data_IF_026743015088
#
_entry.id   IF_026743015088
#
_cell.length_a   1.000
_cell.length_b   1.000
_cell.length_c   1.000
_cell.angle_alpha   90.00
_cell.angle_beta   90.00
_cell.angle_gamma   90.00
#
_symmetry.space_group_name_H-M   'P 1'
#
loop_
_entity.id
_entity.type
_entity.pdbx_description
1 polymer ?
#
# COMPACT_ATOMS: atom_id res chain seq x y z
N UNK A 1 -44.40 37.75 -34.01
CA UNK A 1 -43.67 36.43 -33.37
C UNK A 1 -43.55 36.46 -31.80
N UNK A 2 -44.03 35.08 -31.44
CA UNK A 2 -43.88 35.01 -29.92
C UNK A 2 -42.12 34.81 -29.44
N UNK A 3 -41.69 35.46 -28.42
CA UNK A 3 -40.48 34.99 -27.91
C UNK A 3 -40.41 33.69 -27.59
N UNK A 4 -39.26 33.27 -28.18
CA UNK A 4 -38.41 31.89 -27.64
C UNK A 4 -38.46 31.54 -26.65
N UNK A 5 -39.09 30.54 -25.57
CA UNK A 5 -38.51 30.63 -24.28
C UNK A 5 -37.23 30.02 -24.67
N UNK A 6 -36.36 30.51 -23.94
CA UNK A 6 -34.82 29.99 -23.72
C UNK A 6 -35.04 28.87 -22.15
N UNK A 7 -34.91 27.56 -22.75
CA UNK A 7 -34.83 26.73 -21.35
C UNK A 7 -33.11 25.94 -20.87
N UNK A 8 -33.77 26.10 -19.53
CA UNK A 8 -32.50 25.91 -18.75
C UNK A 8 -31.63 24.71 -19.60
N UNK A 9 -30.27 24.88 -20.10
CA UNK A 9 -29.18 24.09 -20.45
C UNK A 9 -28.60 24.05 -19.15
N UNK A 10 -28.31 25.05 -18.14
CA UNK A 10 -27.70 24.36 -17.09
C UNK A 10 -28.52 22.87 -15.71
N UNK A 11 -29.84 23.07 -15.71
CA UNK A 11 -31.25 22.20 -15.44
C UNK A 11 -30.76 20.80 -16.06
N UNK A 12 -30.61 20.51 -17.12
CA UNK A 12 -30.50 19.68 -18.00
C UNK A 12 -28.99 18.88 -17.48
N UNK A 13 -27.97 19.46 -17.81
CA UNK A 13 -26.69 19.00 -17.74
C UNK A 13 -26.27 18.29 -15.93
N UNK A 14 -26.90 19.13 -14.83
CA UNK A 14 -27.00 18.24 -13.69
C UNK A 14 -27.62 17.65 -13.48
N UNK A 15 -29.21 17.00 -14.05
CA UNK A 15 -30.17 16.00 -14.34
C UNK A 15 -29.33 14.97 -14.83
N UNK A 16 -28.51 15.25 -15.80
CA UNK A 16 -27.56 13.51 -17.11
C UNK A 16 -26.59 13.76 -15.93
N UNK A 17 -25.80 14.33 -14.99
CA UNK A 17 -24.75 13.92 -14.00
C UNK A 17 -25.02 13.58 -13.55
N UNK A 18 -26.20 13.72 -12.66
CA UNK A 18 -26.81 13.20 -11.13
C UNK A 18 -27.49 11.52 -11.76
N UNK A 19 -27.95 11.29 -13.59
CA UNK A 19 -27.68 9.94 -13.73
C UNK A 19 -26.96 8.90 -14.03
N UNK A 20 -25.73 9.67 -14.65
CA UNK A 20 -24.52 8.80 -15.05
C UNK A 20 -23.82 8.17 -13.46
N UNK A 21 -23.61 9.30 -12.62
CA UNK A 21 -23.35 8.65 -10.96
C UNK A 21 -24.20 7.66 -10.78
N UNK A 22 -25.21 7.62 -10.72
CA UNK A 22 -26.01 6.44 -10.18
C UNK A 22 -26.13 5.31 -11.45
N UNK A 23 -25.72 5.52 -12.69
CA UNK A 23 -25.44 4.32 -13.64
C UNK A 23 -23.95 3.74 -13.02
N UNK A 24 -23.07 4.46 -12.92
CA UNK A 24 -22.15 4.22 -12.62
C UNK A 24 -21.74 3.09 -11.04
N UNK A 25 -22.71 4.06 -9.72
CA UNK A 25 -23.15 3.30 -8.95
C UNK A 25 -23.65 2.20 -8.79
N UNK A 26 -24.55 1.45 -9.58
CA UNK A 26 -25.15 0.53 -10.24
C UNK A 26 -24.19 -0.64 -10.72
N UNK A 27 -23.48 0.14 -11.58
CA UNK A 27 -22.42 -1.03 -12.05
C UNK A 27 -21.49 -1.40 -11.06
N UNK A 28 -21.47 -0.62 -10.52
CA UNK A 28 -19.66 -0.86 -9.35
C UNK A 28 -20.62 -1.64 -7.64
N UNK A 29 -21.55 -1.36 -7.67
CA UNK A 29 -22.37 -2.05 -7.45
C UNK A 29 -22.39 -3.94 -7.94
N UNK A 30 -23.15 -4.12 -8.87
CA UNK A 30 -23.35 -5.19 -9.79
C UNK A 30 -21.68 -5.93 -9.35
N UNK A 31 -21.04 -5.26 -10.20
CA UNK A 31 -18.91 -5.71 -9.83
C UNK A 31 -19.11 -6.19 -8.67
N UNK A 32 -19.28 -5.59 -7.68
CA UNK A 32 -18.88 -6.05 -6.35
C UNK A 32 -19.92 -7.31 -5.83
N UNK A 33 -20.64 -7.77 -6.40
CA UNK A 33 -21.75 -8.22 -6.05
C UNK A 33 -21.19 -10.11 -7.10
N UNK A 34 -20.76 -9.78 -7.76
CA UNK A 34 -20.00 -11.08 -8.88
C UNK A 34 -18.79 -11.24 -7.92
N UNK A 35 -18.23 -10.00 -7.73
CA UNK A 35 -16.80 -10.07 -7.33
C UNK A 35 -16.89 -10.97 -5.84
N UNK A 36 -17.78 -11.04 -5.02
CA UNK A 36 -18.05 -11.49 -3.58
C UNK A 36 -18.66 -12.85 -3.63
N UNK A 37 -19.46 -13.34 -5.24
CA UNK A 37 -19.54 -14.42 -5.44
C UNK A 37 -18.20 -15.60 -5.44
N UNK A 38 -17.52 -14.51 -5.78
CA UNK A 38 -16.29 -15.50 -6.61
C UNK A 38 -15.02 -15.52 -5.49
N UNK A 39 -15.10 -14.62 -4.45
CA UNK A 39 -14.10 -14.10 -3.53
C UNK A 39 -13.49 -15.87 -2.43
N UNK A 40 -14.71 -16.58 -2.30
CA UNK A 40 -14.14 -17.96 -2.01
C UNK A 40 -13.04 -18.43 -2.86
N UNK A 41 -12.85 -18.49 -4.29
CA UNK A 41 -11.85 -18.94 -5.07
C UNK A 41 -10.05 -18.06 -5.23
N UNK A 42 -10.93 -16.87 -5.17
CA UNK A 42 -9.84 -15.70 -5.02
C UNK A 42 -8.91 -15.44 -4.20
N UNK A 43 -9.48 -15.69 -3.10
CA UNK A 43 -8.74 -15.40 -1.63
C UNK A 43 -8.69 -16.50 -0.50
N UNK A 44 -7.27 -16.86 0.09
CA UNK A 44 -7.69 -17.52 0.80
C UNK A 44 -7.69 -17.06 2.46
N UNK A 45 -7.75 -15.87 2.34
CA UNK A 45 -7.61 -15.50 3.14
C UNK A 45 -8.93 -13.85 3.16
N UNK A 46 -9.70 -13.38 3.55
CA UNK A 46 -10.09 -11.95 3.56
C UNK A 46 -11.04 -11.37 4.61
N UNK A 47 -10.77 -10.17 5.13
CA UNK A 47 -11.61 -9.26 6.30
C UNK A 47 -11.74 -8.32 5.76
N UNK A 48 -13.11 -7.88 5.72
CA UNK A 48 -13.65 -6.65 5.31
C UNK A 48 -14.39 -5.64 6.84
N UNK A 49 -13.48 -4.47 7.19
CA UNK A 49 -13.81 -3.82 8.00
C UNK A 49 -14.35 -2.66 7.92
N UNK A 50 -15.37 -1.66 8.25
CA UNK A 50 -15.82 -0.49 8.29
C UNK A 50 -15.33 0.28 9.28
N UNK A 51 -14.28 1.35 9.04
CA UNK A 51 -13.90 1.82 10.12
C UNK A 51 -15.21 3.34 9.99
N UNK A 52 -14.86 3.79 11.86
CA UNK A 52 -15.59 5.09 11.65
C UNK A 52 -15.37 6.32 10.85
N UNK A 53 -14.09 6.53 10.44
CA UNK A 53 -13.80 7.27 9.73
C UNK A 53 -13.00 6.79 8.47
N UNK A 54 -13.07 7.57 7.69
CA UNK A 54 -11.66 6.86 6.25
C UNK A 54 -10.35 6.75 6.25
N UNK A 55 -9.05 6.08 6.38
CA UNK A 55 -8.15 6.12 6.51
C UNK A 55 -7.13 6.17 5.47
N UNK A 56 -6.29 7.64 5.16
CA UNK A 56 -5.40 7.96 3.98
C UNK A 56 -4.31 7.31 3.83
N UNK A 57 -3.84 6.38 5.16
CA UNK A 57 -2.77 5.73 5.49
C UNK A 57 -3.05 4.20 5.87
N UNK A 58 -1.99 3.26 5.14
CA UNK A 58 -2.07 1.93 6.02
C UNK A 58 -0.28 1.37 6.04
N UNK A 59 -0.35 0.75 6.89
CA UNK A 59 0.88 0.02 6.94
C UNK A 59 1.26 -0.77 8.22
N UNK A 60 1.27 -1.96 7.79
CA UNK A 60 1.88 -3.40 8.88
C UNK A 60 2.99 -2.74 9.39
N UNK A 61 2.97 -2.86 11.13
CA UNK A 61 3.82 -2.91 11.68
C UNK A 61 4.82 -4.50 11.54
N UNK A 62 6.17 -4.53 11.74
CA UNK A 62 7.00 -5.85 11.04
C UNK A 62 7.03 -6.56 12.65
N UNK A 63 6.41 -6.19 13.69
CA UNK A 63 6.66 -7.19 14.78
C UNK A 63 5.30 -8.13 14.82
N UNK A 64 5.55 -9.65 14.91
CA UNK A 64 4.43 -10.28 15.33
C UNK A 64 4.24 -10.90 16.99
N UNK A 65 3.39 -10.92 17.41
CA UNK A 65 3.04 -11.66 19.01
C UNK A 65 2.61 -12.79 18.49
N UNK A 66 3.35 -13.69 18.76
CA UNK A 66 2.73 -15.62 19.52
C UNK A 66 1.97 -15.44 20.54
N UNK A 67 0.94 -15.66 20.26
CA UNK A 67 0.13 -16.22 21.88
C UNK A 67 0.15 -17.68 21.56
N UNK A 68 0.36 -17.98 23.08
CA UNK A 68 0.55 -19.46 23.45
C UNK A 68 -0.83 -20.20 23.46
N UNK A 69 -1.26 -20.96 23.32
CA UNK A 69 -2.27 -21.99 22.77
C UNK A 69 -3.23 -21.61 22.14
N UNK A 70 -3.45 -19.94 21.34
CA UNK A 70 -3.91 -19.71 20.14
C UNK A 70 -3.94 -20.64 18.91
N UNK A 71 -4.26 -20.72 18.19
CA UNK A 71 -4.14 -21.32 16.78
C UNK A 71 -3.90 -19.50 15.86
N UNK A 72 -3.69 -18.60 16.17
CA UNK A 72 -3.80 -16.75 15.33
C UNK A 72 -2.36 -16.75 16.49
N UNK A 73 -1.66 -15.47 15.62
CA UNK A 73 -1.13 -14.75 15.57
C UNK A 73 -1.07 -12.75 15.71
N UNK A 74 -0.37 -12.23 17.07
CA UNK A 74 -1.38 -10.82 16.57
C UNK A 74 0.23 -10.44 16.16
N UNK A 75 -0.90 -9.27 15.22
CA UNK A 75 -0.26 -8.09 13.93
C UNK A 75 -0.60 -6.79 14.64
N UNK A 76 0.41 -6.14 14.20
CA UNK A 76 -0.47 -5.08 14.20
C UNK A 76 -0.36 -3.82 13.15
N UNK A 77 -1.38 -3.09 12.35
CA UNK A 77 -1.43 -2.04 12.09
C UNK A 77 -1.12 -0.67 12.47
N UNK A 78 -1.06 0.14 11.35
CA UNK A 78 -1.09 1.69 11.80
C UNK A 78 -1.69 2.02 10.57
N UNK A 79 -2.65 2.99 11.29
CA UNK A 79 -3.85 3.42 9.96
C UNK A 79 -3.84 5.22 10.61
N UNK A 80 -4.71 5.89 10.21
CA UNK A 80 -5.10 6.96 10.30
C UNK A 80 -6.37 7.72 10.71
N UNK A 81 -6.97 8.72 10.84
CA UNK A 81 -8.46 9.44 10.48
C UNK A 81 -8.53 10.77 9.55
N UNK A 82 -9.22 10.44 8.78
CA UNK A 82 -10.20 11.40 8.06
C UNK A 82 -11.20 12.10 8.67
N UNK A 83 -11.64 12.80 9.29
CA UNK A 83 -12.75 13.51 9.98
C UNK A 83 -13.45 14.52 9.16
N UNK A 84 -14.50 14.38 9.31
CA UNK A 84 -15.79 15.74 8.84
C UNK A 84 -15.08 16.88 10.17
N UNK A 85 -15.26 17.85 9.46
CA UNK A 85 -15.11 19.28 10.16
C UNK A 85 -15.62 19.21 11.72
N UNK A 86 -14.71 19.97 12.24
CA UNK A 86 -15.09 20.09 14.04
C UNK A 86 -14.81 18.47 14.76
N UNK A 87 -14.51 17.68 14.04
CA UNK A 87 -14.27 15.61 14.70
C UNK A 87 -13.04 15.94 15.17
N UNK A 88 -12.35 15.29 16.33
CA UNK A 88 -11.35 14.92 16.62
C UNK A 88 -10.71 13.47 15.56
N UNK A 89 -9.56 14.22 15.19
CA UNK A 89 -8.42 12.95 14.40
C UNK A 89 -7.46 12.48 15.37
N UNK A 90 -7.48 10.94 14.93
CA UNK A 90 -6.21 10.62 15.43
C UNK A 90 -5.48 9.40 14.43
N UNK A 91 -3.79 9.49 14.88
CA UNK A 91 -3.18 8.38 14.87
C UNK A 91 -3.56 6.87 15.33
N UNK A 92 -3.72 5.99 14.83
CA UNK A 92 -4.58 4.69 15.22
C UNK A 92 -3.72 3.30 14.90
N UNK A 93 -3.50 2.66 16.25
CA UNK A 93 -2.76 1.30 16.14
C UNK A 93 -3.87 0.38 16.21
N UNK A 94 -4.03 -0.75 15.60
CA UNK A 94 -4.57 -1.74 15.59
C UNK A 94 -4.17 -3.40 15.46
N UNK A 95 -4.45 -4.07 16.22
CA UNK A 95 -4.44 -5.16 16.74
C UNK A 95 -5.29 -6.03 15.59
N UNK A 96 -4.45 -7.34 14.57
CA UNK A 96 -5.07 -8.15 13.56
C UNK A 96 -4.64 -9.64 14.08
N UNK A 97 -5.70 -10.43 14.44
CA UNK A 97 -5.41 -11.57 14.78
C UNK A 97 -5.60 -12.63 13.43
N UNK A 98 -4.40 -12.83 13.11
CA UNK A 98 -4.60 -13.46 11.70
C UNK A 98 -4.01 -14.71 12.01
N UNK A 99 -4.60 -16.12 11.67
CA UNK A 99 -4.61 -17.27 11.84
C UNK A 99 -3.70 -17.99 11.29
N UNK A 100 -2.85 -19.19 12.16
CA UNK A 100 -1.48 -19.70 11.90
C UNK A 100 -2.09 -20.99 10.85
N UNK A 101 -1.20 -20.92 10.17
CA UNK A 101 -1.00 -21.72 8.90
C UNK A 101 -1.11 -23.37 9.53
N UNK A 102 -2.31 -24.17 9.78
CA UNK A 102 -2.74 -25.41 9.96
C UNK A 102 -2.01 -26.31 8.80
N UNK A 103 -0.64 -27.19 9.72
CA UNK A 103 -0.02 -28.32 8.92
C UNK A 103 -0.83 -29.33 8.18
N UNK A 104 -1.42 -29.81 7.78
CA UNK A 104 -1.89 -30.96 6.86
C UNK A 104 -1.82 -32.05 7.52
N UNK A 105 -2.55 -32.33 8.72
CA UNK A 105 -2.28 -33.89 8.98
C UNK A 105 -3.00 -34.88 8.00
N UNK A 106 -2.20 -36.33 8.09
CA UNK A 106 -3.35 -37.46 6.92
C UNK A 106 -4.34 -37.62 7.85
N UNK A 107 -4.56 -37.24 9.24
CA UNK A 107 -5.97 -37.86 9.86
C UNK A 107 -7.25 -36.66 9.17
N UNK A 108 -7.15 -35.86 8.44
CA UNK A 108 -7.74 -34.80 7.91
C UNK A 108 -8.21 -35.01 6.69
N UNK A 109 -8.01 -36.53 5.70
CA UNK A 109 -8.44 -37.13 4.70
C UNK A 109 -9.80 -37.49 5.12
N UNK A 110 -10.58 -36.58 4.33
CA UNK A 110 -11.33 -36.43 3.96
C UNK A 110 -12.02 -37.91 2.43
N UNK A 111 -12.15 -39.03 3.02
CA UNK A 111 -12.68 -40.25 1.89
C UNK A 111 -13.35 -39.48 0.99
N UNK A 112 -14.56 -38.94 1.07
CA UNK A 112 -15.38 -38.56 0.44
C UNK A 112 -15.29 -37.52 -0.68
N UNK A 113 -14.30 -36.40 -0.15
CA UNK A 113 -13.69 -35.49 -1.10
C UNK A 113 -12.56 -35.66 -1.67
N UNK A 114 -11.80 -36.94 -1.50
CA UNK A 114 -10.35 -37.10 -1.99
C UNK A 114 -9.45 -35.83 -2.04
N UNK A 115 -9.94 -34.85 -0.73
CA UNK A 115 -8.91 -33.97 -0.02
C UNK A 115 -8.42 -33.74 1.70
N UNK A 116 -7.40 -33.54 1.29
CA UNK A 116 -6.69 -32.94 2.51
C UNK A 116 -7.09 -31.95 3.27
N UNK A 117 -7.67 -31.39 3.91
CA UNK A 117 -7.97 -29.90 4.61
C UNK A 117 -8.88 -29.51 3.34
N UNK A 118 -10.35 -29.41 3.73
CA UNK A 118 -11.42 -28.42 3.66
C UNK A 118 -11.42 -26.95 4.35
N UNK A 119 -11.91 -26.46 3.90
CA UNK A 119 -12.31 -24.88 4.11
C UNK A 119 -13.45 -25.38 5.45
N UNK A 120 -12.23 -25.18 6.68
CA UNK A 120 -12.95 -25.29 7.81
C UNK A 120 -11.78 -26.28 9.05
N UNK A 121 -10.60 -26.91 8.37
CA UNK A 121 -9.94 -28.09 9.04
C UNK A 121 -9.81 -26.99 10.39
N UNK A 122 -10.61 -27.68 11.74
CA UNK A 122 -9.81 -27.70 13.04
C UNK A 122 -8.65 -28.01 13.50
N UNK A 123 -8.15 -26.82 13.89
CA UNK A 123 -6.66 -27.19 15.15
C UNK A 123 -7.18 -27.86 16.13
N UNK A 124 -6.73 -28.49 16.97
CA UNK A 124 -6.92 -29.39 17.75
C UNK A 124 -7.49 -28.24 19.41
N UNK A 125 -7.96 -27.29 18.32
CA UNK A 125 -9.39 -26.45 19.63
C UNK A 125 -10.58 -26.69 19.34
N UNK A 126 -10.49 -26.68 17.77
CA UNK A 126 -12.14 -27.08 17.95
C UNK A 126 -13.04 -25.86 17.25
N UNK A 127 -12.11 -25.26 17.12
CA UNK A 127 -13.00 -23.87 16.29
C UNK A 127 -11.77 -23.27 15.35
N UNK A 128 -12.32 -23.14 14.14
CA UNK A 128 -11.53 -22.28 13.11
C UNK A 128 -11.62 -20.72 13.51
N UNK A 129 -10.03 -20.49 13.61
CA UNK A 129 -10.21 -18.89 14.26
C UNK A 129 -10.06 -17.95 12.82
N UNK A 130 -11.45 -16.99 12.97
CA UNK A 130 -12.19 -15.88 11.77
C UNK A 130 -10.69 -15.04 12.60
N UNK A 131 -10.11 -14.69 11.32
CA UNK A 131 -9.39 -13.36 11.21
C UNK A 131 -10.23 -11.87 11.82
N UNK A 132 -9.54 -11.31 12.88
CA UNK A 132 -9.99 -10.11 13.29
C UNK A 132 -9.34 -8.58 13.61
N UNK A 133 -9.59 -8.25 13.33
CA UNK A 133 -9.04 -6.46 13.33
C UNK A 133 -9.57 -5.69 14.64
N UNK A 134 -9.11 -4.68 15.63
CA UNK A 134 -9.41 -4.13 16.43
C UNK A 134 -8.50 -3.07 16.93
N UNK A 135 -9.42 -1.78 17.13
CA UNK A 135 -8.20 -0.83 17.21
C UNK A 135 -7.70 -0.45 18.93
N UNK A 136 -6.62 -0.79 18.94
CA UNK A 136 -5.65 -0.60 20.07
C UNK A 136 -5.26 0.18 21.05
N UNK A 137 -5.29 1.19 19.82
CA UNK A 137 -4.61 2.68 20.55
C UNK A 137 -5.25 3.66 19.96
N UNK A 138 -5.43 4.63 19.97
CA UNK A 138 -6.27 5.79 19.32
C UNK A 138 -4.75 7.32 20.45
N UNK A 139 -4.14 7.98 19.16
CA UNK A 139 -3.58 8.61 19.87
C UNK A 139 -3.95 9.97 19.15
N UNK A 140 -4.37 11.66 20.03
CA UNK A 140 -5.16 12.77 19.76
C UNK A 140 -3.85 13.35 18.66
N UNK A 141 -4.50 13.48 17.23
CA UNK A 141 -3.53 14.13 16.65
C UNK A 141 -4.45 15.66 15.77
N UNK A 142 -3.67 16.61 15.64
CA UNK A 142 -4.35 17.93 15.52
C UNK A 142 -5.26 17.95 14.06
N UNK A 143 -4.90 17.68 13.12
CA UNK A 143 -5.92 17.41 11.65
C UNK A 143 -5.82 16.12 11.05
N UNK A 144 -6.69 15.70 10.15
CA UNK A 144 -6.21 14.58 9.32
C UNK A 144 -4.51 14.52 9.02
N UNK A 145 -4.57 12.67 9.41
CA UNK A 145 -3.20 12.07 8.51
C UNK A 145 -3.49 11.53 7.73
N UNK A 146 -2.43 12.56 6.64
CA UNK A 146 -2.26 12.18 5.68
C UNK A 146 -1.33 11.19 5.28
N UNK A 147 -0.21 10.85 5.68
CA UNK A 147 0.47 9.70 5.79
C UNK A 147 0.76 9.37 7.35
N UNK A 148 1.10 8.22 7.59
CA UNK A 148 1.56 7.95 8.36
C UNK A 148 2.73 6.91 8.70
N UNK A 149 3.75 6.86 9.06
CA UNK A 149 5.29 5.67 8.68
C UNK A 149 5.78 5.66 10.03
N UNK A 150 6.15 4.21 10.73
CA UNK A 150 6.80 4.12 11.74
C UNK A 150 8.55 4.13 10.83
N UNK A 151 9.42 4.69 11.63
CA UNK A 151 10.71 4.29 11.88
C UNK A 151 11.65 3.12 12.11
N UNK A 152 11.70 2.66 10.64
CA UNK A 152 12.56 1.37 10.98
C UNK A 152 13.38 0.41 11.86
N UNK A 153 14.15 1.31 12.64
CA UNK A 153 15.36 0.93 13.25
C UNK A 153 14.50 0.78 14.77
N UNK A 154 13.03 1.45 14.71
CA UNK A 154 12.08 1.61 15.89
C UNK A 154 10.94 1.79 15.99
N UNK A 155 10.20 1.00 15.44
CA UNK A 155 8.81 1.06 14.87
C UNK A 155 7.89 1.79 16.21
N UNK A 156 8.28 2.14 17.16
CA UNK A 156 7.40 2.73 18.20
C UNK A 156 7.59 4.38 18.26
N UNK A 157 8.62 4.90 17.39
CA UNK A 157 8.48 6.05 16.09
C UNK A 157 7.81 6.65 15.31
N UNK A 158 6.67 7.30 15.49
CA UNK A 158 5.69 7.08 13.79
C UNK A 158 5.74 8.92 13.50
N UNK A 159 6.30 8.76 12.20
CA UNK A 159 5.90 9.98 11.90
C UNK A 159 4.97 10.38 11.14
N UNK A 160 4.05 11.25 11.31
CA UNK A 160 2.99 11.57 10.70
C UNK A 160 3.16 12.77 9.62
N UNK A 161 2.52 12.87 8.27
CA UNK A 161 2.20 14.04 7.62
C UNK A 161 0.60 14.73 7.85
N UNK A 162 0.40 16.16 8.62
CA UNK A 162 -0.52 16.49 8.20
C UNK A 162 -0.99 17.20 7.14
N UNK A 163 -2.46 17.49 7.40
CA UNK A 163 -2.90 18.67 5.67
C UNK A 163 -2.48 20.24 5.81
N UNK A 164 -1.82 20.62 7.03
CA UNK A 164 -1.19 21.54 7.01
C UNK A 164 0.23 21.73 6.79
N UNK A 165 1.04 20.60 6.48
CA UNK A 165 2.27 20.62 5.88
C UNK A 165 2.74 19.91 7.53
N UNK A 166 2.50 20.67 8.59
CA UNK A 166 3.58 19.46 9.47
C UNK A 166 3.55 18.48 9.68
N UNK A 167 5.18 17.88 10.13
CA UNK A 167 5.48 16.59 10.25
C UNK A 167 5.67 16.57 11.82
N UNK A 168 4.78 15.78 12.52
CA UNK A 168 5.02 15.45 13.39
C UNK A 168 5.54 13.66 14.09
N UNK A 169 5.77 14.13 15.06
CA UNK A 169 6.69 12.99 15.67
C UNK A 169 6.14 12.51 16.91
N UNK A 170 5.59 10.83 17.02
CA UNK A 170 4.94 10.41 18.08
C UNK A 170 5.93 9.22 18.16
N UNK A 171 6.34 9.06 19.59
CA UNK A 171 6.80 8.14 20.33
C UNK A 171 5.00 7.41 20.88
N UNK A 172 4.97 6.16 20.12
CA UNK A 172 3.57 5.36 20.80
C UNK A 172 3.48 5.28 22.30
N UNK A 173 4.39 4.86 22.57
CA UNK A 173 4.61 4.48 23.92
C UNK A 173 4.70 4.88 25.23
N UNK A 174 4.96 6.45 24.99
CA UNK A 174 4.41 7.85 25.70
C UNK A 174 3.00 8.29 25.80
N UNK A 175 2.24 8.08 24.64
CA UNK A 175 0.68 7.83 24.74
C UNK A 175 -0.12 6.94 25.30
N UNK A 176 -1.06 7.33 25.84
CA UNK A 176 -2.17 6.24 26.92
C UNK A 176 -2.77 5.67 25.53
N UNK A 177 -3.51 4.52 25.77
CA UNK A 177 -4.46 3.75 24.85
C UNK A 177 -5.63 4.50 24.35
N UNK A 178 -6.13 5.25 25.33
CA UNK A 178 -7.33 6.19 24.71
C UNK A 178 -7.08 7.57 24.65
N UNK A 179 -7.84 8.40 23.75
CA UNK A 179 -7.34 9.84 23.98
C UNK A 179 -7.52 10.39 24.89
N UNK A 180 -6.51 11.31 25.09
CA UNK A 180 -6.70 12.40 26.26
C UNK A 180 -7.17 13.64 25.69
N UNK A 181 -7.90 14.27 24.52
CA UNK A 181 -8.19 15.45 24.21
C UNK A 181 -7.45 16.43 23.88
N UNK A 182 -5.95 16.05 23.93
CA UNK A 182 -4.79 17.20 23.24
C UNK A 182 -3.55 16.71 22.90
N UNK A 183 -4.05 17.25 21.60
CA UNK A 183 -2.39 16.13 20.94
C UNK A 183 -0.78 16.81 21.30
N UNK A 184 -0.20 15.90 21.67
CA UNK A 184 0.71 16.09 22.46
C UNK A 184 1.88 15.58 21.27
N UNK A 185 2.11 16.02 20.13
CA UNK A 185 3.69 15.37 19.56
C UNK A 185 5.03 15.44 20.49
N UNK A 186 6.06 14.41 20.58
CA UNK A 186 7.74 14.42 20.90
C UNK A 186 7.89 15.48 19.69
N UNK A 187 8.21 15.72 19.08
CA UNK A 187 8.63 16.89 18.06
C UNK A 187 7.79 17.19 16.68
N UNK A 188 7.84 18.46 16.65
CA UNK A 188 6.96 18.95 15.62
C UNK A 188 7.69 19.50 14.38
N UNK A 189 8.25 18.84 12.93
CA UNK A 189 9.34 19.38 11.94
C UNK A 189 8.18 20.72 11.18
N UNK A 190 8.69 21.50 11.13
CA UNK A 190 8.50 22.62 10.43
C UNK A 190 9.17 23.11 9.48
N UNK A 191 8.51 23.43 8.24
CA UNK A 191 9.46 24.05 7.42
C UNK A 191 8.71 23.87 5.72
N UNK A 192 7.56 22.86 5.50
CA UNK A 192 6.67 22.59 4.57
C UNK A 192 5.66 24.08 4.73
N UNK A 193 5.14 24.68 3.62
CA UNK A 193 4.03 25.57 3.73
C UNK A 193 2.65 25.15 3.15
N UNK A 194 2.61 23.89 2.38
CA UNK A 194 1.36 23.21 2.59
C UNK A 194 1.09 21.70 2.58
N UNK A 195 0.18 21.27 2.22
CA UNK A 195 0.18 19.79 2.72
C UNK A 195 0.88 18.94 1.43
N UNK A 196 1.04 17.64 1.76
CA UNK A 196 1.66 16.58 1.29
C UNK A 196 1.65 15.04 1.79
N UNK A 197 1.72 14.25 0.75
CA UNK A 197 1.78 12.83 1.32
C UNK A 197 2.98 12.08 0.80
N UNK A 198 3.94 12.62 0.22
CA UNK A 198 5.40 12.01 0.33
C UNK A 198 6.37 12.14 2.06
N UNK A 199 6.31 11.11 2.39
CA UNK A 199 6.98 10.46 3.63
C UNK A 199 7.60 9.24 3.34
N UNK A 200 8.77 9.06 4.18
CA UNK A 200 9.51 8.10 4.54
C UNK A 200 10.82 7.95 5.20
N UNK A 201 11.34 7.25 5.66
CA UNK A 201 12.09 7.14 6.74
C UNK A 201 13.68 6.44 6.52
N UNK A 202 14.62 6.81 6.43
CA UNK A 202 15.98 6.25 5.60
C UNK A 202 15.47 5.11 6.55
N UNK A 203 16.43 3.73 5.86
CA UNK A 203 16.32 2.91 6.26
C UNK A 203 17.41 2.36 7.07
N UNK A 204 18.52 3.26 6.83
CA UNK A 204 19.69 2.91 7.24
C UNK A 204 20.27 3.80 8.56
N UNK A 205 19.69 5.07 8.58
CA UNK A 205 20.36 6.16 9.40
C UNK A 205 18.70 6.44 10.45
N UNK A 206 18.78 5.54 11.61
CA UNK A 206 17.50 6.25 12.75
C UNK A 206 17.87 7.50 12.52
N UNK A 207 16.17 8.08 13.15
CA UNK A 207 15.99 9.51 13.28
C UNK A 207 15.99 10.54 11.59
N UNK A 208 16.11 9.97 10.35
CA UNK A 208 16.01 10.32 9.50
C UNK A 208 14.98 10.14 8.27
N UNK A 209 14.20 11.13 8.24
CA UNK A 209 13.40 10.90 7.13
C UNK A 209 13.05 11.92 5.47
N UNK A 210 12.56 12.08 5.01
CA UNK A 210 12.26 12.43 4.06
C UNK A 210 11.03 12.70 3.58
N UNK A 211 10.18 13.70 3.06
CA UNK A 211 9.02 14.72 2.76
C UNK A 211 8.90 15.43 1.73
N UNK A 212 8.19 15.22 1.05
CA UNK A 212 7.31 15.78 0.01
C UNK A 212 6.06 16.62 -0.07
N UNK A 213 6.19 17.94 -0.51
CA UNK A 213 4.91 18.51 -0.53
C UNK A 213 4.11 19.08 -1.87
N UNK A 214 3.08 19.77 -1.79
CA UNK A 214 2.68 20.64 -2.69
C UNK A 214 3.12 22.12 -2.74
N UNK A 215 4.06 22.10 -1.91
CA UNK A 215 4.77 23.36 -1.71
C UNK A 215 6.14 23.20 -3.36
N UNK A 216 6.20 22.26 -3.47
CA UNK A 216 6.83 21.92 -4.51
C UNK A 216 8.63 21.55 -4.28
N UNK A 217 8.34 20.93 -2.76
CA UNK A 217 9.47 20.83 -1.98
C UNK A 217 9.75 19.64 -1.69
N UNK A 218 11.18 19.08 -1.11
CA UNK A 218 11.65 17.89 -0.84
C UNK A 218 12.63 18.47 0.62
N UNK A 219 11.83 17.91 1.81
CA UNK A 219 12.69 18.14 2.80
C UNK A 219 13.48 16.99 3.63
N UNK A 220 14.36 16.81 3.60
CA UNK A 220 14.94 15.81 4.50
C UNK A 220 15.58 16.55 5.90
N UNK A 221 14.90 15.26 6.94
CA UNK A 221 15.33 16.35 8.35
C UNK A 221 15.87 15.17 8.98
N UNK A 222 16.59 15.45 10.17
CA UNK A 222 17.59 14.21 10.83
C UNK A 222 17.11 14.98 12.39
N UNK A 223 16.48 14.25 12.74
CA UNK A 223 15.86 14.45 14.30
C UNK A 223 16.85 14.22 15.42
N UNK A 224 18.06 13.40 15.32
CA UNK A 224 18.76 12.86 16.23
C UNK A 224 20.08 14.64 16.32
N UNK A 225 20.03 15.34 15.38
CA UNK A 225 20.50 16.45 15.27
C UNK A 225 20.15 17.45 16.47
N UNK A 226 18.78 17.25 17.03
CA UNK A 226 17.92 18.27 17.42
C UNK A 226 18.31 18.18 18.75
N UNK A 227 18.74 19.41 19.34
CA UNK A 227 19.36 19.28 21.33
C UNK A 227 18.22 20.49 21.82
N UNK A 228 17.21 21.00 21.09
CA UNK A 228 16.81 22.25 21.37
C UNK A 228 15.75 21.94 22.65
N UNK A 229 14.90 22.81 23.47
CA UNK A 229 13.94 22.78 24.20
C UNK A 229 12.60 23.35 23.89
N UNK A 230 12.47 23.60 23.04
CA UNK A 230 12.01 23.75 22.21
C UNK A 230 11.31 22.16 21.60
N UNK A 231 9.59 21.63 21.00
CA UNK A 231 9.49 20.57 20.35
C UNK A 231 9.54 20.88 18.60
N UNK A 232 10.48 21.96 18.27
CA UNK A 232 10.01 22.29 16.94
C UNK A 232 11.41 22.35 16.37
N UNK A 233 11.67 21.23 15.00
CA UNK A 233 12.81 21.10 13.84
C UNK A 233 12.61 21.42 13.05
N UNK A 234 14.02 22.37 12.44
CA UNK A 234 14.44 22.71 11.49
C UNK A 234 14.32 21.58 10.14
N UNK A 235 14.70 21.61 9.00
CA UNK A 235 14.89 20.56 8.07
C UNK A 235 15.98 20.92 7.72
N UNK A 236 16.89 19.55 7.97
CA UNK A 236 18.43 19.77 7.56
C UNK A 236 18.69 20.26 6.36
N UNK A 237 17.76 19.71 5.51
CA UNK A 237 17.99 20.25 3.81
C UNK A 237 16.73 20.33 3.18
N UNK A 238 16.34 21.08 2.40
CA UNK A 238 15.58 21.47 1.61
C UNK A 238 15.62 21.71 -0.07
N UNK A 239 14.91 20.75 -0.29
CA UNK A 239 15.16 20.45 -2.30
C UNK A 239 14.56 21.85 -2.80
N UNK A 240 14.94 21.85 -3.93
CA UNK A 240 13.70 22.62 -4.78
C UNK A 240 13.98 22.34 -6.10
N UNK A 241 14.12 21.04 -6.88
CA UNK A 241 14.30 20.64 -8.24
C UNK A 241 13.16 20.35 -8.66
N UNK A 242 12.33 20.05 -8.45
CA UNK A 242 10.63 19.99 -8.73
C UNK A 242 10.26 21.63 -9.13
N UNK A 243 9.34 21.58 -10.01
CA UNK A 243 8.42 22.56 -10.88
C UNK A 243 6.93 22.56 -10.43
N UNK A 244 6.18 21.35 -9.64
CA UNK A 244 5.10 21.21 -9.28
C UNK A 244 5.30 20.47 -7.88
N UNK A 245 4.08 20.61 -7.49
CA UNK A 245 3.57 19.17 -6.75
C UNK A 245 5.02 18.11 -6.22
N UNK A 246 5.04 17.76 -5.21
CA UNK A 246 6.13 16.62 -4.94
C UNK A 246 4.97 15.41 -4.37
N UNK A 247 4.53 14.49 -5.36
CA UNK A 247 3.43 13.84 -5.04
C UNK A 247 4.09 12.66 -3.68
N UNK A 248 5.34 12.16 -3.80
CA UNK A 248 5.58 10.63 -3.34
C UNK A 248 7.11 10.93 -2.99
N UNK A 249 7.97 10.44 -2.34
CA UNK A 249 9.26 10.44 -1.71
C UNK A 249 9.80 9.17 -1.31
N UNK A 250 10.41 8.23 -1.87
CA UNK A 250 11.27 7.25 -1.04
C UNK A 250 12.84 7.16 -0.88
N UNK A 251 13.34 6.57 0.22
CA UNK A 251 14.97 6.53 -0.31
C UNK A 251 14.72 5.01 -0.54
N UNK A 252 16.04 5.08 -1.31
CA UNK A 252 16.62 4.03 -1.74
C UNK A 252 17.13 2.84 -1.25
N UNK A 253 16.38 1.65 -0.88
CA UNK A 253 16.48 0.43 0.23
C UNK A 253 17.78 0.08 0.57
N UNK A 254 19.14 0.32 -0.24
CA UNK A 254 20.10 -0.23 -0.72
C UNK A 254 21.02 0.78 -1.01
N UNK A 255 20.69 1.87 -1.25
CA UNK A 255 21.91 3.12 -1.34
C UNK A 255 21.07 4.12 -0.62
N UNK A 256 21.58 3.98 0.65
CA UNK A 256 20.68 5.05 1.92
C UNK A 256 20.59 6.81 1.83
N UNK A 257 21.88 7.16 0.67
CA UNK A 257 22.49 8.55 0.11
C UNK A 257 20.96 8.94 -0.79
N UNK A 258 20.43 8.03 -1.40
CA UNK A 258 19.62 8.17 -2.90
C UNK A 258 18.08 8.26 -2.23
N UNK A 259 17.28 8.90 -2.75
CA UNK A 259 16.17 9.40 -2.45
C UNK A 259 15.55 9.49 -4.01
N UNK A 260 14.97 9.06 -4.03
CA UNK A 260 13.80 8.98 -5.26
C UNK A 260 12.22 10.39 -4.62
N UNK A 261 11.74 10.74 -6.07
CA UNK A 261 10.82 12.00 -5.73
C UNK A 261 9.89 12.26 -7.54
N UNK A 262 9.06 12.09 -6.99
CA UNK A 262 8.08 11.91 -8.11
C UNK A 262 6.82 13.16 -8.00
N UNK A 263 6.47 13.83 -9.35
CA UNK A 263 6.30 15.14 -8.73
C UNK A 263 5.06 15.28 -10.54
N UNK A 264 4.29 16.09 -9.95
CA UNK A 264 2.97 16.94 -11.48
C UNK A 264 4.06 17.18 -12.53
N UNK A 265 5.17 17.63 -12.08
CA UNK A 265 6.24 17.60 -13.37
C UNK A 265 6.73 16.90 -14.37
N UNK A 266 5.84 15.98 -13.92
CA UNK A 266 5.76 14.78 -15.09
C UNK A 266 7.33 14.05 -15.03
N UNK A 267 8.18 14.48 -13.56
CA UNK A 267 9.79 13.93 -13.51
C UNK A 267 9.22 13.02 -12.44
N UNK A 268 10.45 11.83 -12.52
CA UNK A 268 11.22 10.84 -11.71
C UNK A 268 12.70 11.53 -11.44
N UNK A 269 12.60 12.07 -10.12
CA UNK A 269 14.07 12.51 -10.17
C UNK A 269 14.65 11.75 -8.33
N UNK A 270 15.57 11.77 -8.65
CA UNK A 270 17.09 10.86 -7.47
C UNK A 270 18.00 12.09 -7.12
N UNK A 271 17.44 12.38 -5.79
CA UNK A 271 18.74 13.28 -5.32
C UNK A 271 19.31 12.19 -4.47
N UNK A 272 21.07 12.92 -4.11
CA UNK A 272 21.99 12.11 -3.40
C UNK A 272 22.33 13.12 -2.56
N UNK A 273 22.01 12.87 -0.71
CA UNK A 273 22.25 13.49 -0.01
C UNK A 273 23.19 14.28 0.62
N UNK A 274 24.63 13.67 -0.42
CA UNK A 274 25.74 14.17 -0.35
C UNK A 274 26.50 15.24 -0.78
N UNK A 275 25.12 15.69 -1.81
CA UNK A 275 25.61 16.76 -2.78
C UNK A 275 24.95 17.77 -2.05
N UNK A 276 25.68 19.13 -2.29
CA UNK A 276 25.21 20.19 -1.31
C UNK A 276 24.42 21.22 -2.34
N UNK A 277 24.37 20.47 -3.77
CA UNK A 277 23.56 21.71 -4.77
C UNK A 277 22.07 21.31 -4.31
N UNK A 278 21.45 21.87 -3.92
CA UNK A 278 19.89 21.58 -3.32
C UNK A 278 18.75 21.80 -4.90
N UNK A 279 19.23 22.81 -5.63
CA UNK A 279 18.25 22.55 -6.74
C UNK A 279 18.36 22.01 -7.56
N UNK A 280 19.39 21.08 -7.85
CA UNK A 280 19.25 19.98 -8.94
C UNK A 280 19.72 18.91 -8.75
N UNK A 281 19.16 17.82 -9.20
CA UNK A 281 18.30 16.38 -8.91
C UNK A 281 19.98 15.34 -9.09
N UNK A 282 20.58 14.61 -9.10
CA UNK A 282 21.52 13.79 -9.37
C UNK A 282 21.08 12.75 -10.53
N UNK A 283 20.09 12.34 -10.55
CA UNK A 283 19.48 11.50 -11.76
C UNK A 283 18.09 12.17 -12.08
N UNK A 284 17.59 12.32 -13.68
CA UNK A 284 16.44 12.69 -13.96
C UNK A 284 15.63 11.90 -15.17
N UNK A 285 14.69 11.18 -15.27
CA UNK A 285 14.01 10.61 -15.93
C UNK A 285 12.83 11.61 -16.43
N UNK A 286 12.40 11.64 -17.72
CA UNK A 286 11.74 12.94 -18.71
C UNK A 286 10.68 11.75 -19.79
N UNK A 287 9.77 12.75 -19.66
CA UNK A 287 9.01 12.19 -21.03
C UNK A 287 8.63 10.70 -20.85
N UNK A 288 8.53 9.96 -19.50
CA UNK A 288 8.07 8.47 -19.23
C UNK A 288 6.65 8.33 -19.25
N UNK A 289 5.90 9.46 -18.88
CA UNK A 289 4.73 9.75 -18.29
C UNK A 289 3.73 10.72 -19.17
N UNK A 290 2.66 11.03 -19.09
CA UNK A 290 1.90 11.86 -19.78
C UNK A 290 1.55 12.77 -19.22
N UNK A 291 1.09 12.12 -17.95
CA UNK A 291 0.52 13.17 -16.62
C UNK A 291 1.50 12.78 -15.88
N UNK A 292 0.73 13.45 -14.00
CA UNK A 292 1.28 13.50 -13.08
C UNK A 292 1.59 11.77 -12.57
N UNK A 293 2.79 12.26 -12.16
CA UNK A 293 3.47 10.69 -11.16
C UNK A 293 3.04 10.95 -9.47
N UNK A 294 2.08 10.12 -9.50
CA UNK A 294 1.73 9.94 -8.23
C UNK A 294 2.48 9.38 -7.38
N UNK A 295 3.18 8.49 -7.50
CA UNK A 295 4.27 7.22 -6.18
C UNK A 295 5.53 6.68 -7.30
N UNK A 296 6.14 6.07 -6.27
CA UNK A 296 7.45 5.65 -6.47
C UNK A 296 7.64 4.52 -5.71
N UNK A 297 8.70 3.70 -6.33
CA UNK A 297 8.63 2.33 -4.90
C UNK A 297 10.32 1.73 -6.02
N UNK A 298 11.18 1.73 -4.96
CA UNK A 298 12.34 1.13 -5.11
C UNK A 298 12.43 -0.49 -5.14
N UNK A 299 12.60 -1.47 -5.95
CA UNK A 299 12.98 -2.35 -5.67
C UNK A 299 13.78 -2.88 -4.75
N UNK A 300 13.33 -3.58 -3.62
CA UNK A 300 14.26 -3.79 -2.52
C UNK A 300 15.37 -4.89 -2.51
N UNK A 301 15.59 -5.37 -3.91
CA UNK A 301 17.01 -6.15 -4.01
C UNK A 301 17.88 -5.50 -5.53
N UNK A 302 17.23 -4.88 -6.27
CA UNK A 302 17.99 -4.25 -7.17
C UNK A 302 17.80 -2.59 -7.59
N UNK A 303 19.40 -2.18 -6.68
CA UNK A 303 19.38 -1.15 -6.33
C UNK A 303 19.44 0.26 -7.40
N UNK A 304 19.12 0.00 -8.70
CA UNK A 304 18.77 0.34 -9.76
C UNK A 304 17.43 0.33 -10.31
N UNK A 305 16.73 -0.39 -10.10
CA UNK A 305 15.34 -0.69 -10.72
C UNK A 305 14.44 -0.01 -9.90
N UNK A 306 13.76 1.03 -10.35
CA UNK A 306 12.60 1.66 -9.63
C UNK A 306 11.27 1.73 -10.26
N UNK A 307 9.90 1.50 -9.84
CA UNK A 307 9.02 1.96 -10.37
C UNK A 307 8.19 3.07 -10.40
N UNK A 308 7.50 3.71 -11.28
CA UNK A 308 6.61 4.94 -11.07
C UNK A 308 5.12 4.68 -11.56
N UNK A 309 4.30 4.92 -10.66
CA UNK A 309 2.77 5.26 -10.93
C UNK A 309 2.34 6.78 -11.57
N UNK A 310 1.60 6.86 -12.34
CA UNK A 310 0.83 7.50 -12.52
C UNK A 310 -0.81 7.75 -12.94
N UNK A 311 -1.04 9.17 -13.17
CA UNK A 311 -2.17 10.19 -13.46
C UNK A 311 -2.77 9.39 -15.22
N UNK A 312 -1.41 8.78 -16.02
CA UNK A 312 -1.70 8.17 -16.65
C UNK A 312 -2.03 6.69 -17.59
N UNK A 313 -2.45 6.05 -16.01
CA UNK A 313 -2.93 4.88 -15.88
C UNK A 313 -1.86 3.85 -15.55
N UNK A 314 -0.37 4.70 -15.87
CA UNK A 314 0.38 2.88 -15.92
C UNK A 314 1.33 3.02 -15.00
N UNK A 315 2.17 2.37 -15.17
CA UNK A 315 3.07 2.28 -14.00
C UNK A 315 4.21 2.04 -14.91
N UNK A 316 5.30 2.78 -14.86
CA UNK A 316 7.29 2.81 -15.68
C UNK A 316 7.64 2.03 -14.29
N UNK A 317 8.67 1.03 -15.38
CA UNK A 317 9.82 0.42 -15.35
C UNK A 317 11.01 1.04 -15.59
N UNK A 318 11.97 1.23 -14.95
CA UNK A 318 13.15 2.11 -14.74
C UNK A 318 14.33 1.61 -14.41
N UNK A 319 15.41 1.51 -15.14
CA UNK A 319 17.06 1.15 -15.06
C UNK A 319 17.97 2.75 -14.83
N UNK A 320 18.14 2.96 -13.76
CA UNK A 320 18.86 4.48 -13.31
C UNK A 320 20.12 4.11 -13.98
N UNK A 321 20.26 3.29 -14.42
CA UNK A 321 21.82 3.27 -14.88
C UNK A 321 21.76 3.47 -16.70
N UNK A 322 20.52 4.01 -17.42
CA UNK A 322 19.94 4.14 -18.94
C UNK A 322 18.70 4.91 -18.59
N UNK A 323 18.47 6.11 -18.05
CA UNK A 323 17.20 7.02 -17.86
C UNK A 323 17.21 7.67 -19.21
N UNK A 324 18.30 7.42 -20.15
CA UNK A 324 17.97 8.58 -21.54
C UNK A 324 17.39 7.33 -22.37
N UNK A 325 17.41 6.21 -22.01
CA UNK A 325 16.28 5.61 -23.07
C UNK A 325 14.91 5.37 -22.55
N UNK A 326 14.80 5.75 -21.71
CA UNK A 326 13.01 6.08 -21.41
C UNK A 326 12.72 5.19 -20.11
N UNK A 327 11.86 4.69 -19.78
CA UNK A 327 10.98 3.63 -19.38
C UNK A 327 12.08 1.94 -19.87
N UNK A 328 11.99 1.16 -19.31
CA UNK A 328 12.42 -0.56 -19.87
C UNK A 328 11.48 -1.09 -19.84
N UNK A 329 10.53 -0.97 -19.37
CA UNK A 329 9.05 -1.61 -19.52
C UNK A 329 7.78 -0.58 -19.11
N UNK A 330 6.31 -0.90 -19.79
CA UNK A 330 5.69 -0.06 -19.24
C UNK A 330 4.16 -1.02 -18.64
N UNK A 331 3.69 -1.12 -17.45
CA UNK A 331 3.05 -2.26 -16.96
C UNK A 331 1.28 -1.50 -17.03
N UNK A 332 0.67 -2.14 -18.03
CA UNK A 332 -0.46 -1.49 -18.83
C UNK A 332 -1.90 -2.59 -17.77
N UNK A 333 -2.85 -1.77 -17.41
CA UNK A 333 -4.23 -2.78 -16.58
C UNK A 333 -5.15 -1.85 -16.33
N UNK A 334 -4.70 -0.70 -15.33
CA UNK A 334 -5.33 0.16 -14.59
C UNK A 334 -6.67 0.89 -15.66
N UNK A 335 -7.46 1.45 -15.44
CA UNK A 335 -8.57 1.82 -15.63
C UNK A 335 -8.38 3.35 -15.51
N UNK A 336 -7.76 4.15 -14.13
CA UNK A 336 -7.75 4.96 -13.91
C UNK A 336 -6.65 5.49 -13.53
N UNK A 337 -6.10 7.08 -12.34
CA UNK A 337 -5.17 7.10 -12.09
C UNK A 337 -4.67 6.00 -11.53
N UNK A 338 -3.04 5.41 -11.52
CA UNK A 338 -2.46 4.74 -10.17
C UNK A 338 -1.50 5.78 -9.37
N UNK A 339 -2.00 5.39 -7.60
CA UNK A 339 -1.94 6.26 -6.62
C UNK A 339 -0.80 5.89 -5.99
N UNK A 340 -0.81 4.34 -5.81
CA UNK A 340 0.50 3.74 -4.59
C UNK A 340 1.02 2.87 -5.85
N UNK A 341 2.10 2.71 -5.16
CA UNK A 341 3.18 1.16 -5.26
C UNK A 341 3.95 0.62 -3.93
N UNK A 342 4.46 -0.38 -4.09
CA UNK A 342 4.45 -1.25 -3.35
C UNK A 342 5.09 -2.85 -3.77
N UNK A 343 6.68 -2.41 -3.69
CA UNK A 343 7.27 -3.88 -3.82
C UNK A 343 6.96 -4.76 -2.91
N UNK A 344 6.37 -6.22 -3.22
CA UNK A 344 6.79 -7.27 -2.00
C UNK A 344 8.00 -7.57 -1.59
N UNK A 345 8.09 -6.87 0.33
CA UNK A 345 8.68 -7.43 0.69
C UNK A 345 9.64 -8.85 0.65
N UNK A 346 9.92 -9.26 0.16
CA UNK A 346 9.88 -11.13 0.14
C UNK A 346 9.98 -11.53 -1.41
N UNK A 347 9.20 -11.50 -1.75
CA UNK A 347 9.16 -11.62 -3.29
C UNK A 347 9.62 -10.07 -4.38
N UNK A 348 10.47 -10.60 -4.85
CA UNK A 348 11.01 -9.22 -5.25
C UNK A 348 11.01 -8.86 -7.03
N UNK A 349 9.96 -9.98 -7.22
CA UNK A 349 9.45 -9.87 -8.72
C UNK A 349 8.38 -9.07 -8.59
N UNK A 350 7.71 -9.29 -6.99
CA UNK A 350 6.11 -8.53 -7.07
C UNK A 350 6.05 -7.24 -6.82
N UNK A 351 5.38 -6.74 -7.82
CA UNK A 351 5.19 -5.43 -7.15
C UNK A 351 3.18 -4.86 -7.11
N UNK A 352 2.95 -4.65 -6.09
CA UNK A 352 1.43 -3.99 -5.94
C UNK A 352 1.14 -2.53 -6.03
N UNK A 353 0.40 -2.43 -7.15
CA UNK A 353 -0.43 -1.42 -7.23
C UNK A 353 -1.64 -1.05 -6.74
N UNK A 354 -2.02 0.14 -6.60
CA UNK A 354 -3.65 0.46 -6.11
C UNK A 354 -3.82 1.85 -7.22
N UNK A 355 -5.03 1.94 -7.85
CA UNK A 355 -5.38 3.11 -8.68
C UNK A 355 -6.92 3.54 -7.61
N UNK A 356 -7.38 5.07 -8.43
CA UNK A 356 -8.74 4.86 -8.25
C UNK A 356 -9.71 4.50 -9.30
N UNK A 357 -9.26 3.88 -10.16
CA UNK A 357 -10.20 2.34 -10.66
C UNK A 357 -10.49 1.74 -9.89
N UNK A 358 -10.57 1.93 -8.06
CA UNK A 358 -10.90 0.95 -7.11
C UNK A 358 -10.39 -0.86 -7.32
N UNK A 359 -9.45 -0.97 -8.02
CA UNK A 359 -8.66 -2.57 -7.97
C UNK A 359 -6.91 -1.90 -7.36
N UNK A 360 -6.58 -2.94 -6.77
CA UNK A 360 -5.05 -3.55 -6.31
C UNK A 360 -4.91 -4.31 -7.68
N UNK A 361 -3.64 -3.94 -8.19
CA UNK A 361 -3.21 -4.71 -8.90
C UNK A 361 -1.98 -5.43 -8.85
N UNK A 362 -1.50 -6.95 -8.78
CA UNK A 362 -0.17 -7.37 -8.45
C UNK A 362 0.65 -8.24 -10.08
N UNK A 363 1.51 -7.66 -9.80
CA UNK A 363 2.30 -7.65 -11.09
C UNK A 363 3.57 -8.44 -10.65
N UNK A 364 4.12 -9.26 -11.51
CA UNK A 364 5.01 -10.60 -11.51
C UNK A 364 5.99 -10.04 -12.48
N UNK A 365 6.73 -9.50 -12.36
CA UNK A 365 7.98 -8.99 -13.41
C UNK A 365 8.55 -9.92 -13.95
N UNK A 366 8.68 -11.23 -13.39
CA UNK A 366 9.04 -12.24 -14.05
C UNK A 366 8.59 -12.57 -15.50
N UNK A 367 7.54 -12.53 -15.64
CA UNK A 367 6.44 -12.63 -16.75
C UNK A 367 6.57 -12.23 -17.74
N UNK A 368 7.00 -10.72 -17.95
CA UNK A 368 7.04 -9.43 -19.07
C UNK A 368 7.76 -10.40 -20.37
N UNK A 369 6.47 -10.10 -21.01
CA UNK A 369 7.60 -10.88 -22.09
C UNK A 369 7.00 -12.34 -22.91
N UNK A 370 6.30 -13.02 -21.77
CA UNK A 370 5.38 -14.48 -22.04
C UNK A 370 4.70 -15.24 -22.90
N UNK A 371 4.39 -15.64 -23.57
CA UNK A 371 3.37 -16.30 -24.81
C UNK A 371 2.27 -16.57 -24.19
N UNK A 372 1.34 -15.42 -24.54
CA UNK A 372 -0.03 -15.94 -24.09
C UNK A 372 -0.93 -16.59 -25.30
N UNK A 373 -2.04 -17.39 -25.20
CA UNK A 373 -3.19 -17.67 -26.07
C UNK A 373 -3.77 -15.99 -26.38
N UNK A 374 -4.80 -15.82 -27.29
CA UNK A 374 -5.20 -14.82 -27.72
C UNK A 374 -6.19 -14.32 -26.86
N UNK A 375 -6.92 -15.66 -26.35
CA UNK A 375 -7.77 -15.02 -25.00
C UNK A 375 -7.35 -15.15 -23.54
N UNK A 376 -6.09 -15.42 -23.27
CA UNK A 376 -5.18 -14.87 -22.17
C UNK A 376 -4.94 -13.15 -22.12
N UNK A 377 -4.52 -12.91 -23.62
CA UNK A 377 -4.14 -11.41 -23.80
C UNK A 377 -5.32 -10.34 -23.68
N UNK A 378 -6.72 -11.14 -23.93
CA UNK A 378 -7.79 -10.34 -23.56
C UNK A 378 -8.37 -9.93 -22.22
N UNK A 379 -8.18 -10.66 -21.33
CA UNK A 379 -7.93 -10.50 -19.55
C UNK A 379 -6.77 -9.61 -19.64
N UNK A 380 -5.26 -9.48 -20.03
CA UNK A 380 -4.62 -8.55 -19.44
C UNK A 380 -3.17 -9.49 -19.87
N UNK A 381 -1.88 -8.22 -19.87
CA UNK A 381 -0.86 -8.50 -20.05
C UNK A 381 -0.17 -10.11 -19.47
N UNK A 382 1.05 -10.74 -19.44
CA UNK A 382 1.22 -11.57 -19.23
C UNK A 382 2.26 -11.77 -17.58
N UNK A 383 2.63 -10.50 -17.44
CA UNK A 383 2.86 -10.10 -15.46
C UNK A 383 1.62 -9.86 -14.80
N UNK A 384 0.21 -9.44 -15.41
CA UNK A 384 -0.62 -9.52 -14.58
C UNK A 384 -1.27 -10.71 -13.94
N UNK A 385 -0.68 -10.44 -12.63
CA UNK A 385 -0.97 -11.76 -11.39
C UNK A 385 -2.14 -11.59 -11.13
N UNK A 386 -2.59 -10.74 -10.46
CA UNK A 386 -4.10 -10.93 -9.47
C UNK A 386 -4.37 -8.93 -9.76
N UNK A 387 -5.65 -9.29 -9.69
CA UNK A 387 -6.54 -8.09 -9.67
C UNK A 387 -7.47 -8.22 -8.46
N UNK A 388 -7.21 -7.57 -7.26
CA UNK A 388 -8.23 -7.17 -6.18
C UNK A 388 -9.37 -6.53 -6.52
N UNK A 389 -10.67 -7.02 -6.15
CA UNK A 389 -11.66 -6.18 -6.40
C UNK A 389 -13.07 -5.79 -5.77
N UNK A 390 -12.20 -5.67 -4.34
CA UNK A 390 -12.71 -5.65 -3.36
C UNK A 390 -13.75 -4.76 -2.68
N UNK A 391 -13.00 -3.29 -3.27
CA UNK A 391 -13.41 -1.92 -2.80
C UNK A 391 -14.32 -1.65 -3.73
N UNK A 392 -15.19 -0.85 -3.25
CA UNK A 392 -16.12 0.01 -4.25
C UNK A 392 -16.06 1.18 -4.44
N UNK A 393 -15.03 2.26 -4.04
CA UNK A 393 -14.33 3.74 -3.89
C UNK A 393 -13.00 3.26 -4.30
N UNK A 394 -12.79 4.76 -4.36
CA UNK A 394 -11.31 5.11 -4.49
C UNK A 394 -9.94 4.75 -3.46
N UNK A 395 -8.88 4.17 -4.25
CA UNK A 395 -8.11 3.39 -3.24
C UNK A 395 -7.06 4.65 -2.53
N UNK A 396 -7.01 4.88 -0.81
CA UNK A 396 -6.85 5.26 -0.45
C UNK A 396 -4.75 5.40 -0.11
N UNK A 397 -4.89 4.10 0.60
CA UNK A 397 -3.50 3.28 0.78
C UNK A 397 -3.49 1.68 0.74
N UNK A 398 -2.34 1.13 0.41
CA UNK A 398 -2.25 -0.78 0.60
C UNK A 398 -0.63 -0.64 1.26
N UNK A 399 -0.70 -1.55 2.03
CA UNK A 399 0.93 -2.04 2.24
C UNK A 399 0.55 -3.82 2.31
N UNK A 400 2.11 -3.98 2.33
CA UNK A 400 2.20 -6.10 2.17
C UNK A 400 2.67 -5.90 3.75
N UNK A 401 2.24 -7.22 4.19
CA UNK A 401 2.87 -7.91 5.59
C UNK A 401 3.90 -8.52 5.12
N UNK A 402 4.69 -7.73 6.13
CA UNK A 402 6.12 -8.36 6.06
C UNK A 402 6.50 -9.92 6.62
N UNK A 403 6.02 -10.28 7.36
CA UNK A 403 5.95 -11.88 7.65
C UNK A 403 5.32 -12.73 7.21
N UNK A 404 3.97 -12.55 6.66
CA UNK A 404 3.32 -13.40 5.90
C UNK A 404 3.28 -12.88 4.41
N UNK A 405 3.98 -13.83 3.85
CA UNK A 405 3.75 -13.61 2.40
C UNK A 405 2.20 -13.88 1.92
N UNK A 406 2.61 -12.62 0.85
CA UNK A 406 1.06 -12.23 0.05
C UNK A 406 -0.27 -11.43 0.81
N UNK A 407 0.22 -11.55 2.57
CA UNK A 407 -0.83 -10.73 2.59
C UNK A 407 -0.70 -9.98 2.62
N UNK A 408 -2.20 -8.63 2.25
CA UNK A 408 -1.91 -7.31 2.34
C UNK A 408 -3.30 -6.11 2.58
N UNK A 409 -2.73 -5.50 3.56
CA UNK A 409 -4.20 -4.16 3.88
C UNK A 409 -4.33 -3.35 2.89
N UNK A 410 -5.64 -3.22 2.74
CA UNK A 410 -5.85 -2.29 1.88
C UNK A 410 -7.07 -1.35 2.57
N UNK A 411 -6.99 0.61 2.68
CA UNK A 411 -8.46 1.20 2.39
C UNK A 411 -8.58 1.92 1.22
N UNK A 412 -10.07 2.10 1.37
CA UNK A 412 -10.74 3.02 0.02
C UNK A 412 -11.09 4.02 1.09
N UNK A 413 -11.58 5.18 0.02
CA UNK A 413 -11.85 6.37 0.89
C UNK A 413 -14.01 6.26 1.47
N UNK A 414 -14.58 4.81 1.26
CA UNK A 414 -15.41 4.80 1.54
C UNK A 414 -15.57 4.18 2.95
N UNK A 415 -14.42 4.44 3.44
CA UNK A 415 -14.21 4.00 4.94
C UNK A 415 -14.01 1.84 5.26
N UNK A 416 -13.73 1.63 3.79
CA UNK A 416 -13.48 0.11 4.19
C UNK A 416 -12.27 -0.19 4.15
N UNK A 417 -11.50 -0.68 5.12
CA UNK A 417 -10.08 -1.62 5.26
C UNK A 417 -10.26 -2.73 4.95
N UNK A 418 -9.83 -3.86 4.43
CA UNK A 418 -9.60 -4.80 3.82
C UNK A 418 -8.14 -5.80 4.08
N UNK A 419 -8.40 -6.53 4.69
CA UNK A 419 -7.30 -7.39 5.04
C UNK A 419 -7.18 -8.94 4.29
N UNK A 420 -6.43 -8.68 3.18
CA UNK A 420 -6.75 -9.93 2.30
C UNK A 420 -5.35 -10.93 1.58
N UNK A 421 -5.74 -12.07 1.40
CA UNK A 421 -4.33 -12.71 0.65
C UNK A 421 -4.92 -13.66 -0.71
N UNK A 422 -4.49 -13.52 -1.81
CA UNK A 422 -4.96 -14.30 -2.97
C UNK A 422 -4.75 -15.88 -1.96
N UNK A 423 -4.84 -16.90 -3.08
CA UNK A 423 -5.33 -18.30 -2.65
C UNK A 423 -4.05 -18.50 -3.34
N UNK A 424 -3.34 -19.68 -3.05
CA UNK A 424 -2.25 -20.04 -3.29
C UNK A 424 -2.25 -20.77 -4.72
N UNK A 425 -3.37 -21.02 -5.34
CA UNK A 425 -3.43 -21.82 -6.78
C UNK A 425 -2.51 -20.70 -7.84
N UNK A 426 -3.13 -19.36 -7.43
CA UNK A 426 -2.89 -18.29 -8.68
C UNK A 426 -1.49 -17.50 -8.46
N UNK A 427 -0.68 -17.73 -7.12
CA UNK A 427 0.24 -16.93 -6.91
C UNK A 427 1.82 -18.03 -6.90
N UNK A 428 1.62 -19.41 -6.98
CA UNK A 428 2.33 -20.50 -6.70
C UNK A 428 2.74 -20.74 -8.45
N UNK A 429 4.28 -20.62 -8.46
CA UNK A 429 4.43 -20.34 -9.71
C UNK A 429 4.27 -22.23 -10.41
N UNK A 430 3.79 -22.38 -11.67
CA UNK A 430 3.24 -23.69 -12.73
C UNK A 430 4.20 -24.70 -12.32
N UNK A 431 5.61 -24.41 -11.80
CA UNK A 431 6.31 -25.86 -12.14
C UNK A 431 7.02 -26.01 -10.40
N UNK A 432 5.79 -25.83 -9.10
CA UNK A 432 5.60 -26.42 -7.81
C UNK A 432 4.99 -27.10 -7.91
N UNK A 433 4.70 -28.27 -8.96
CA UNK A 433 4.18 -29.29 -8.35
C UNK A 433 4.39 -30.21 -6.73
N UNK A 434 3.55 -30.02 -6.13
CA UNK A 434 3.82 -30.38 -4.64
C UNK A 434 4.56 -32.11 -4.75
N UNK A 435 5.69 -31.84 -4.34
CA UNK A 435 6.45 -33.12 -4.00
C UNK A 435 5.87 -34.09 -2.99
N UNK A 436 4.56 -34.38 -4.00
CA UNK A 436 4.19 -35.82 -3.53
C UNK A 436 4.75 -37.26 -3.91
N UNK A 437 5.65 -37.17 -3.50
CA UNK A 437 6.69 -37.97 -3.59
C UNK A 437 7.40 -38.90 -2.22
N UNK A 438 6.52 -39.35 -1.54
CA UNK A 438 7.28 -40.09 -0.04
C UNK A 438 6.26 -41.05 0.54
N UNK A 439 5.28 -41.57 -0.01
CA UNK A 439 4.36 -42.18 0.30
C UNK A 439 4.07 -43.61 -0.65
N UNK A 440 4.99 -44.70 -0.53
CA UNK A 440 4.98 -45.90 -1.58
C UNK A 440 5.96 -46.61 -1.83
N UNK A 441 7.09 -46.67 -0.88
CA UNK A 441 7.65 -48.07 -1.13
C UNK A 441 8.05 -48.84 0.24
N UNK A 442 7.12 -49.58 1.10
CA UNK A 442 6.85 -50.76 1.67
C UNK A 442 6.10 -51.59 0.90
N UNK A 443 7.21 -52.44 0.11
CA UNK A 443 7.03 -53.52 0.07
C UNK A 443 8.53 -54.36 -0.61
N UNK A 444 8.85 -55.02 0.91
CA UNK A 444 9.95 -55.99 0.74
C UNK A 444 9.64 -57.02 0.95
N UNK A 445 8.58 -57.94 0.17
CA UNK A 445 8.78 -59.31 0.87
C UNK A 445 9.77 -60.56 0.80
N UNK A 446 9.49 -60.88 1.62
CA UNK A 446 10.50 -61.84 2.28
C UNK A 446 10.04 -62.58 3.18
N UNK A 447 9.68 -63.74 2.67
CA UNK A 447 9.34 -65.70 3.26
C UNK A 447 9.62 -66.80 2.02
N UNK A 448 10.07 -67.64 2.49
CA UNK A 448 10.79 -67.95 3.31
C UNK A 448 12.44 -68.26 3.36
#
# INVERSE_FOLDING_TARGET
>A
MAPTEVVNDVDVNMEEEDEDEKMQQKLINEEYKVWKKNSPFLYSMILSTALEWPTLTTQWFPDVKDVPDKNYTTHRLLLGTHTAEGKPNYLQIADVEVPKPVKPSARDYDEDRGEIGGHGNLGASGEPHVIKMTITQKIDHPLEVNKARYQPQNPDIIATLAVDGRVLIFDRTKHSLQPTGTPNPQLECIGHTKEGFGLDWSPDKAGWLATGSEDRTVMVWDLNSYSGTDKKVKPWRKYTHHNHVVNDVQYNPITPSWIGTVSDDLTMQVIDIRTSDTAKAAAIARNGHSDAINAIAWNPKVNYLVATASADKTIGIWDLRNLKAGKIHTLEGHNDAVTSLAWNPIDHAILGSGSYDRRIILWDISLIGDEQTPEEAEDGPPELLFMHGGHTNHLADFSWNRNIPWLVCSAAEDNLLQIWQPTKSIISPPNQEMEMNEMGSADGTSIP
#
